data_IF_418294886625
#
_entry.id   IF_418294886625
#
_cell.length_a   1.000
_cell.length_b   1.000
_cell.length_c   1.000
_cell.angle_alpha   90.00
_cell.angle_beta   90.00
_cell.angle_gamma   90.00
#
_symmetry.space_group_name_H-M   'P 1'
#
loop_
_entity.id
_entity.type
_entity.pdbx_description
1 polymer ?
#
# COMPACT_ATOMS: atom_id res chain seq x y z
N UNK A 1 11.25 -13.83 4.24
CA UNK A 1 11.67 -13.34 3.09
C UNK A 1 12.41 -12.05 3.15
N UNK A 2 13.22 -12.05 1.80
CA UNK A 2 14.01 -10.80 1.89
C UNK A 2 13.30 -9.29 1.56
N UNK A 3 13.90 -8.15 2.46
CA UNK A 3 13.34 -6.91 2.23
C UNK A 3 12.40 -6.39 1.44
N UNK A 4 13.44 -6.95 -0.02
CA UNK A 4 12.61 -6.70 -1.00
C UNK A 4 11.48 -7.30 -1.32
N UNK A 5 11.18 -8.96 -1.29
CA UNK A 5 9.87 -9.65 -1.72
C UNK A 5 8.90 -8.94 -0.87
N UNK A 6 9.48 -9.06 0.83
CA UNK A 6 8.19 -8.25 1.36
C UNK A 6 7.40 -7.17 0.94
N UNK A 7 8.28 -6.02 0.15
CA UNK A 7 7.96 -4.51 0.21
C UNK A 7 7.11 -5.13 -1.13
N UNK A 8 7.69 -5.61 -1.74
CA UNK A 8 7.26 -6.34 -3.35
C UNK A 8 5.43 -6.89 -2.88
N UNK A 9 5.46 -7.85 -2.15
CA UNK A 9 4.42 -8.54 -1.57
C UNK A 9 3.31 -7.35 -1.27
N UNK A 10 3.85 -6.83 -0.12
CA UNK A 10 2.99 -5.42 0.05
C UNK A 10 2.43 -4.47 -1.04
N UNK A 11 3.38 -3.91 -1.53
CA UNK A 11 3.00 -3.72 -3.22
C UNK A 11 1.77 -3.83 -4.09
N UNK A 12 1.60 -5.21 -4.54
CA UNK A 12 0.98 -6.13 -4.63
C UNK A 12 -0.47 -5.59 -3.84
N UNK A 13 -0.31 -6.42 -2.57
CA UNK A 13 -1.66 -6.67 -1.94
C UNK A 13 -2.69 -5.02 -1.78
N UNK A 14 -1.69 -4.25 -1.47
CA UNK A 14 -1.91 -2.83 -1.57
C UNK A 14 -2.93 -2.52 -2.30
N UNK A 15 -1.90 -2.60 -3.87
CA UNK A 15 -2.89 -2.03 -5.07
C UNK A 15 -3.65 -2.71 -6.03
N UNK A 16 -3.54 -4.41 -5.46
CA UNK A 16 -4.64 -5.25 -5.54
C UNK A 16 -6.20 -4.88 -4.55
N UNK A 17 -6.22 -3.98 -3.91
CA UNK A 17 -7.41 -3.13 -3.18
C UNK A 17 -7.42 -4.35 -1.94
N UNK A 18 -6.99 -5.14 -1.32
CA UNK A 18 -6.72 -6.47 -0.24
C UNK A 18 -7.30 -5.41 1.46
N UNK A 19 -7.10 -4.70 1.40
CA UNK A 19 -7.54 -3.47 2.87
C UNK A 19 -6.29 -3.96 3.85
N UNK A 20 -6.43 -3.52 4.71
CA UNK A 20 -5.52 -3.85 5.78
C UNK A 20 -5.25 -5.47 6.08
N UNK A 21 -6.03 -6.19 6.06
CA UNK A 21 -6.53 -7.59 6.26
C UNK A 21 -5.07 -8.32 5.10
N UNK A 22 -5.40 -8.01 4.19
CA UNK A 22 -4.60 -8.87 2.94
C UNK A 22 -3.18 -8.03 3.34
N UNK A 23 -2.71 -6.76 3.80
CA UNK A 23 -1.52 -6.20 3.66
C UNK A 23 -0.82 -6.13 5.16
N UNK A 24 -1.66 -6.57 6.67
CA UNK A 24 -1.20 -6.62 7.54
C UNK A 24 0.14 -7.58 7.90
N UNK A 25 0.35 -8.86 7.52
CA UNK A 25 1.35 -9.11 7.34
C UNK A 25 3.02 -9.07 7.46
N UNK A 26 2.45 -7.70 6.40
CA UNK A 26 3.80 -7.58 5.83
C UNK A 26 3.95 -6.22 6.04
N UNK A 27 3.64 -5.26 7.39
CA UNK A 27 3.51 -3.96 7.91
C UNK A 27 3.42 -4.26 9.33
N UNK A 28 4.71 -3.72 9.94
CA UNK A 28 4.62 -3.34 11.65
C UNK A 28 3.65 -2.88 12.07
N UNK A 29 3.27 -3.34 13.07
CA UNK A 29 2.25 -2.66 13.79
C UNK A 29 2.43 -1.30 14.34
N UNK A 30 1.37 -0.44 13.99
CA UNK A 30 1.49 1.49 14.37
C UNK A 30 2.21 1.56 13.31
N UNK A 31 2.79 1.43 12.26
CA UNK A 31 3.48 1.71 10.88
C UNK A 31 3.09 3.53 10.89
N UNK A 32 4.39 3.64 10.19
CA UNK A 32 3.47 5.16 10.30
C UNK A 32 3.29 5.83 8.79
N UNK A 33 2.45 6.41 7.84
CA UNK A 33 2.34 6.29 6.72
C UNK A 33 2.35 8.35 6.45
N UNK A 34 3.01 8.79 5.36
CA UNK A 34 3.15 10.02 4.92
C UNK A 34 2.91 10.01 3.45
N UNK A 35 2.68 11.13 3.07
CA UNK A 35 2.72 11.43 1.61
C UNK A 35 2.00 12.49 0.91
N UNK A 36 3.09 13.04 -0.04
CA UNK A 36 2.48 14.71 -0.72
C UNK A 36 1.62 14.50 -1.23
N UNK A 37 0.20 13.94 -0.47
CA UNK A 37 -1.33 14.14 -1.21
C UNK A 37 -1.89 15.01 -0.38
N UNK A 38 -2.50 15.97 -0.67
CA UNK A 38 -3.68 16.82 -0.35
C UNK A 38 -4.77 16.19 0.36
N UNK A 39 -5.12 15.39 -0.46
CA UNK A 39 -6.20 13.92 0.00
C UNK A 39 -5.57 13.45 1.30
N UNK A 40 -4.89 12.90 1.48
CA UNK A 40 -4.28 11.78 2.37
C UNK A 40 -3.58 12.64 3.67
N UNK A 41 -3.84 13.69 3.84
CA UNK A 41 -2.98 14.25 4.87
C UNK A 41 -3.52 14.37 6.19
N UNK A 42 -4.65 12.96 6.84
CA UNK A 42 -5.24 13.06 7.91
C UNK A 42 -4.44 11.60 7.71
N UNK A 43 -4.32 10.44 7.09
CA UNK A 43 -3.42 9.31 7.17
C UNK A 43 -2.35 9.27 8.13
N UNK A 44 -2.27 8.68 9.07
CA UNK A 44 -0.96 8.86 9.87
C UNK A 44 -0.19 7.44 10.00
N UNK A 45 -1.12 6.41 9.22
CA UNK A 45 -0.68 5.05 9.79
C UNK A 45 -0.68 4.17 8.52
N UNK A 46 0.07 3.37 7.85
CA UNK A 46 -0.13 2.26 6.88
C UNK A 46 -1.41 1.93 6.71
N UNK A 47 -1.71 1.19 8.02
CA UNK A 47 -3.01 0.93 7.81
C UNK A 47 -4.09 1.49 7.49
N UNK A 48 -4.07 3.26 7.83
CA UNK A 48 -5.53 4.43 7.33
C UNK A 48 -5.11 3.88 5.45
N UNK A 49 -3.81 4.01 5.14
CA UNK A 49 -3.66 4.19 3.35
C UNK A 49 -3.95 2.84 2.81
N UNK A 50 -4.00 2.03 3.75
CA UNK A 50 -4.33 0.39 2.96
C UNK A 50 -6.12 0.02 2.65
N UNK A 51 -6.82 1.18 3.80
CA UNK A 51 -7.99 1.09 3.81
C UNK A 51 -8.84 1.85 2.65
N UNK A 52 -7.74 3.22 2.75
CA UNK A 52 -8.13 4.65 1.86
C UNK A 52 -7.62 3.74 0.32
N UNK A 53 -7.11 3.00 -0.04
CA UNK A 53 -6.67 2.46 -1.51
C UNK A 53 -7.59 1.76 -1.30
N UNK A 54 -7.88 0.66 -0.77
CA UNK A 54 -9.14 -0.39 -1.06
C UNK A 54 -10.89 0.11 -0.98
N UNK A 55 -10.99 1.50 -0.32
CA UNK A 55 -12.33 2.37 -0.75
C UNK A 55 -12.44 2.98 -2.50
N UNK A 56 -11.36 3.47 -2.41
CA UNK A 56 -10.81 4.12 -3.46
C UNK A 56 -11.19 3.69 -4.83
N UNK A 57 -10.59 2.63 -4.60
CA UNK A 57 -10.48 1.75 -6.09
C UNK A 57 -11.23 0.47 -5.94
N UNK A 58 -12.30 0.32 -4.90
CA UNK A 58 -13.70 -0.66 -4.96
C UNK A 58 -15.34 0.20 -4.88
N UNK A 59 -14.72 1.73 -5.37
CA UNK A 59 -15.64 2.79 -5.32
C UNK A 59 -15.52 3.46 -6.10
N UNK A 60 -15.26 5.26 -6.00
CA UNK A 60 -14.40 6.06 -7.25
C UNK A 60 -14.01 5.57 -8.81
N UNK A 61 -12.96 4.79 -8.52
CA UNK A 61 -11.50 4.44 -9.61
C UNK A 61 -12.68 2.71 -9.70
N UNK A 62 -13.58 2.26 -9.71
CA UNK A 62 -13.63 0.75 -9.69
C UNK A 62 -13.02 0.56 -11.28
N UNK A 63 -12.54 -0.65 -11.20
CA UNK A 63 -12.26 -0.87 -12.60
C UNK A 63 -10.75 -0.76 -12.95
N UNK A 64 -10.06 0.36 -11.97
CA UNK A 64 -8.80 1.02 -12.11
C UNK A 64 -7.77 -0.41 -12.30
N UNK A 65 -6.56 -0.07 -12.64
CA UNK A 65 -5.30 -1.54 -12.78
C UNK A 65 -4.26 -0.33 -13.27
N UNK A 66 -2.92 -1.48 -12.31
CA UNK A 66 -1.69 -0.72 -12.76
C UNK A 66 -0.97 -1.31 -13.83
N UNK A 67 0.29 -1.46 -13.71
CA UNK A 67 1.39 -1.82 -14.54
C UNK A 67 2.87 -1.43 -14.12
N UNK A 68 3.53 -2.28 -13.44
CA UNK A 68 4.71 -1.83 -13.13
C UNK A 68 5.42 -1.56 -14.02
N UNK A 69 6.41 -0.65 -14.18
CA UNK A 69 7.68 -0.66 -14.86
C UNK A 69 8.62 -0.84 -14.37
N UNK A 70 9.00 -0.50 -13.18
CA UNK A 70 10.17 -0.77 -12.49
C UNK A 70 10.27 -1.07 -10.78
N UNK A 71 10.98 -1.92 -10.32
CA UNK A 71 11.15 -2.09 -8.67
C UNK A 71 12.62 -2.15 -8.37
N UNK A 72 12.96 -1.88 -7.52
CA UNK A 72 14.59 -1.75 -6.78
C UNK A 72 14.50 -1.74 -5.02
N UNK A 73 15.47 -2.42 -4.86
CA UNK A 73 15.87 -2.27 -3.53
C UNK A 73 17.37 -1.76 -3.46
N UNK A 74 17.53 -1.23 -2.09
CA UNK A 74 18.79 -1.09 -1.80
C UNK A 74 19.08 -1.64 -0.76
N UNK A 75 20.05 -2.58 -0.76
CA UNK A 75 20.64 -3.65 -0.02
C UNK A 75 22.26 -3.20 1.10
N UNK A 76 22.32 -1.48 0.51
CA UNK A 76 23.87 -1.32 1.36
C UNK A 76 22.98 -0.10 2.66
#
# INVERSE_FOLDING_TARGET
MSKFQTATDFFHACETLKGWEGCKEFVAEGALFTAQCEPLTELTTVQEYCEWMAAAGNGPLKGCSYKLHSSSYDEQ
#
